data_IF_400921383315
#
_entry.id   IF_400921383315
#
_cell.length_a   1.000
_cell.length_b   1.000
_cell.length_c   1.000
_cell.angle_alpha   90.00
_cell.angle_beta   90.00
_cell.angle_gamma   90.00
#
_symmetry.space_group_name_H-M   'P 1'
#
loop_
_entity.id
_entity.type
_entity.pdbx_description
1 polymer ?
#
# COMPACT_ATOMS: atom_id res chain seq x y z
N UNK A 1 -33.62 61.90 9.38
CA UNK A 1 -31.86 61.34 8.69
C UNK A 1 -32.23 59.85 8.19
N UNK A 2 -32.48 59.47 7.56
CA UNK A 2 -32.27 58.19 7.35
C UNK A 2 -30.60 57.30 7.18
N UNK A 3 -30.10 56.32 8.03
CA UNK A 3 -28.98 55.89 7.99
C UNK A 3 -28.03 55.66 6.71
N UNK A 4 -27.21 56.07 6.63
CA UNK A 4 -26.19 55.83 5.42
C UNK A 4 -25.67 54.50 5.64
N UNK A 5 -25.87 53.55 4.50
CA UNK A 5 -25.66 52.09 4.66
C UNK A 5 -24.22 52.55 3.53
N UNK A 6 -23.06 51.97 4.98
CA UNK A 6 -21.44 51.82 4.02
C UNK A 6 -21.58 50.59 3.44
N UNK A 7 -21.67 50.52 2.34
CA UNK A 7 -21.26 49.20 1.50
C UNK A 7 -19.95 49.31 1.43
N UNK A 8 -19.35 48.49 2.96
CA UNK A 8 -17.88 48.22 3.18
C UNK A 8 -17.40 47.41 1.68
N UNK A 9 -16.72 48.33 0.92
CA UNK A 9 -16.27 47.62 -0.78
C UNK A 9 -14.99 46.61 0.02
N UNK A 10 -15.65 45.16 -0.10
CA UNK A 10 -14.66 44.26 0.53
C UNK A 10 -13.69 44.00 -0.84
N UNK A 11 -12.66 44.31 -0.96
CA UNK A 11 -10.98 44.38 -1.92
C UNK A 11 -11.87 42.56 -2.03
N UNK A 12 -11.30 42.05 -3.44
CA UNK A 12 -11.49 40.77 -3.38
C UNK A 12 -9.42 39.88 -2.78
N UNK A 13 -9.97 39.49 -1.80
CA UNK A 13 -8.55 38.95 -1.79
C UNK A 13 -7.76 38.17 -2.93
N UNK A 14 -6.63 38.57 -3.12
CA UNK A 14 -6.16 37.47 -3.96
C UNK A 14 -6.09 36.36 -3.30
N UNK A 15 -7.11 35.11 -3.34
CA UNK A 15 -6.80 33.86 -2.93
C UNK A 15 -5.89 33.17 -3.39
N UNK A 16 -4.61 33.39 -3.35
CA UNK A 16 -3.88 32.40 -3.99
C UNK A 16 -4.63 31.01 -3.35
N UNK A 17 -4.63 29.87 -4.29
CA UNK A 17 -4.97 28.54 -4.05
C UNK A 17 -3.43 27.77 -4.30
N UNK A 18 -3.26 26.79 -3.64
CA UNK A 18 -1.96 25.79 -3.71
C UNK A 18 -2.94 24.24 -3.55
N UNK A 19 -1.89 23.73 -4.09
CA UNK A 19 -1.75 21.84 -3.69
C UNK A 19 -1.69 21.52 -2.61
N UNK A 20 -2.55 20.15 -1.94
CA UNK A 20 -2.11 19.69 -0.85
C UNK A 20 -1.68 17.99 -1.61
N UNK A 21 -0.59 17.46 -1.45
CA UNK A 21 -0.60 16.02 -1.69
C UNK A 21 -1.14 15.31 -0.58
N UNK A 22 -1.50 14.30 -1.14
CA UNK A 22 -2.10 12.86 0.21
C UNK A 22 -1.05 11.87 -0.39
N UNK A 23 -0.43 11.48 0.53
CA UNK A 23 0.53 10.45 0.11
C UNK A 23 -0.63 9.06 1.10
N UNK A 24 0.25 7.90 0.20
CA UNK A 24 -0.43 6.22 0.90
C UNK A 24 0.82 5.57 1.03
N UNK A 25 1.40 5.77 2.08
CA UNK A 25 2.54 4.84 2.80
C UNK A 25 2.67 3.98 3.26
N UNK A 26 3.32 2.63 3.33
CA UNK A 26 3.99 1.67 3.86
C UNK A 26 4.23 2.32 5.45
N UNK A 27 3.62 1.63 5.81
CA UNK A 27 3.27 2.31 7.50
C UNK A 27 5.08 1.74 8.13
N UNK A 28 6.06 0.11 7.36
CA UNK A 28 6.93 -0.05 7.53
C UNK A 28 8.24 0.59 7.30
N UNK A 29 7.74 0.67 5.82
CA UNK A 29 8.76 1.69 4.60
C UNK A 29 8.36 2.21 3.98
N UNK A 30 8.39 3.62 4.58
CA UNK A 30 7.41 4.86 4.14
C UNK A 30 7.73 5.88 2.84
N UNK A 31 8.90 4.99 2.51
CA UNK A 31 9.45 5.19 0.64
C UNK A 31 8.41 4.53 -0.39
N UNK A 32 7.62 3.53 -0.12
CA UNK A 32 6.88 2.50 -0.49
C UNK A 32 5.36 3.19 -0.68
N UNK A 33 4.82 3.54 -1.90
CA UNK A 33 3.54 3.47 -2.22
C UNK A 33 2.69 2.59 -2.10
N UNK A 34 1.52 2.67 -1.32
CA UNK A 34 0.59 1.74 -1.21
C UNK A 34 -0.65 1.64 -1.97
N UNK A 35 -0.59 3.03 -2.96
CA UNK A 35 -1.51 3.41 -4.11
C UNK A 35 -1.14 4.72 -4.22
N UNK A 36 -1.60 5.64 -5.36
CA UNK A 36 -0.90 6.62 -5.80
C UNK A 36 -1.73 7.11 -4.74
N UNK A 37 -0.93 8.85 -5.12
CA UNK A 37 -1.44 10.21 -4.47
C UNK A 37 -2.11 10.92 -5.03
N UNK A 38 -3.14 11.68 -3.55
CA UNK A 38 -4.22 12.32 -4.42
C UNK A 38 -3.94 13.69 -4.14
N UNK A 39 -4.21 14.77 -5.01
CA UNK A 39 -4.14 15.88 -4.80
C UNK A 39 -5.62 16.42 -4.22
N UNK A 40 -5.42 18.25 -4.07
CA UNK A 40 -6.52 18.55 -3.38
C UNK A 40 -5.89 20.46 -3.88
N UNK A 41 -6.97 21.38 -4.49
CA UNK A 41 -6.78 22.41 -4.36
C UNK A 41 -7.28 23.01 -3.22
N UNK A 42 -6.69 23.86 -2.31
CA UNK A 42 -6.76 24.65 -1.04
C UNK A 42 -6.75 26.31 -1.26
N UNK A 43 -6.95 26.91 -0.67
CA UNK A 43 -6.70 28.48 -0.30
C UNK A 43 -5.63 28.56 0.73
N UNK A 44 -4.15 29.21 0.38
CA UNK A 44 -3.23 29.54 0.97
C UNK A 44 -3.82 30.19 2.40
N UNK A 45 -3.78 29.59 3.69
CA UNK A 45 -3.88 30.13 4.54
C UNK A 45 -5.59 29.82 5.47
N UNK A 46 -5.73 28.27 4.45
CA UNK A 46 -7.06 27.49 5.35
C UNK A 46 -6.18 25.81 5.58
N UNK A 47 -6.99 25.17 6.22
CA UNK A 47 -6.51 24.22 6.66
C UNK A 47 -7.13 23.02 5.87
N UNK A 48 -6.19 21.63 6.12
CA UNK A 48 -6.71 20.54 5.47
C UNK A 48 -6.30 19.66 7.08
N UNK A 49 -8.00 18.70 6.72
CA UNK A 49 -7.64 17.86 7.72
C UNK A 49 -8.05 16.36 7.51
N UNK A 50 -7.08 15.33 7.47
CA UNK A 50 -7.18 14.25 7.60
C UNK A 50 -7.72 13.40 8.27
N UNK A 51 -9.17 12.50 8.48
CA UNK A 51 -9.90 12.04 8.97
C UNK A 51 -10.32 10.97 8.84
N UNK A 52 -10.20 9.49 10.13
CA UNK A 52 -10.88 8.67 9.84
C UNK A 52 -12.31 8.53 9.85
N UNK A 53 -12.75 7.39 9.50
CA UNK A 53 -14.45 7.32 9.81
C UNK A 53 -14.94 7.43 10.81
N UNK A 54 -15.62 8.39 11.44
CA UNK A 54 -16.10 8.29 12.77
C UNK A 54 -15.06 8.85 13.58
N UNK A 55 -13.96 9.29 13.04
CA UNK A 55 -13.24 10.43 14.14
C UNK A 55 -13.59 11.82 13.90
N UNK A 56 -14.91 12.27 13.88
CA UNK A 56 -15.16 13.35 14.01
C UNK A 56 -15.40 13.99 15.54
N UNK A 57 -14.55 14.53 16.41
CA UNK A 57 -14.71 14.79 17.60
C UNK A 57 -13.95 16.04 17.41
N UNK A 58 -14.11 17.46 18.14
CA UNK A 58 -13.68 18.70 18.22
C UNK A 58 -13.18 19.17 17.01
N UNK A 59 -14.10 19.57 16.20
CA UNK A 59 -13.91 20.91 15.45
C UNK A 59 -14.27 21.91 15.44
N UNK A 60 -13.22 23.00 16.49
CA UNK A 60 -14.03 24.61 16.80
C UNK A 60 -14.20 25.43 15.38
N UNK A 61 -15.31 25.84 15.43
CA UNK A 61 -16.32 26.80 14.51
C UNK A 61 -15.49 27.63 14.29
N UNK A 62 -13.77 28.03 14.56
CA UNK A 62 -13.20 28.99 14.64
C UNK A 62 -12.32 29.31 13.10
N UNK A 63 -12.25 28.05 12.63
CA UNK A 63 -11.41 28.13 11.01
C UNK A 63 -12.32 26.99 10.34
N UNK A 64 -11.86 27.70 8.95
CA UNK A 64 -12.04 26.51 7.74
C UNK A 64 -11.60 25.44 7.74
N UNK A 65 -11.82 24.29 7.93
CA UNK A 65 -11.44 23.40 7.75
C UNK A 65 -11.89 22.12 5.95
N UNK A 66 -10.90 22.33 5.36
CA UNK A 66 -11.54 20.93 4.22
C UNK A 66 -10.92 19.77 4.84
N UNK A 67 -11.86 18.81 5.35
CA UNK A 67 -11.94 17.75 5.30
C UNK A 67 -11.80 16.64 4.25
N UNK A 68 -10.46 16.03 4.85
CA UNK A 68 -9.80 14.88 3.59
C UNK A 68 -10.54 13.76 4.25
N UNK A 69 -11.54 12.56 3.74
CA UNK A 69 -12.18 11.37 4.27
C UNK A 69 -10.53 10.65 3.92
N UNK A 70 -10.45 9.57 5.34
CA UNK A 70 -9.41 8.97 4.81
C UNK A 70 -10.17 7.52 4.37
N UNK A 71 -9.62 7.02 3.26
CA UNK A 71 -10.20 5.88 2.87
C UNK A 71 -10.04 4.30 3.19
N UNK A 72 -10.67 3.27 2.93
CA UNK A 72 -10.41 2.23 3.11
C UNK A 72 -9.72 1.63 1.91
N UNK A 73 -8.62 0.84 2.48
CA UNK A 73 -7.55 0.57 0.86
C UNK A 73 -7.85 -0.71 1.51
N UNK A 74 -8.03 -1.93 0.44
CA UNK A 74 -8.35 -3.57 0.62
C UNK A 74 -6.57 -4.07 0.78
N UNK A 75 -6.78 -4.94 1.65
CA UNK A 75 -5.69 -5.59 2.02
C UNK A 75 -4.59 -4.62 3.06
N UNK A 76 -5.05 -3.85 3.39
CA UNK A 76 -4.33 -2.61 4.54
C UNK A 76 -5.26 -2.01 5.45
N UNK A 77 -4.41 -2.17 6.33
CA UNK A 77 -5.35 -1.13 7.97
C UNK A 77 -4.36 0.27 7.87
N UNK A 78 -5.15 1.07 8.21
CA UNK A 78 -4.85 2.25 8.36
C UNK A 78 -4.26 2.46 9.96
N UNK A 79 -2.75 2.73 9.91
CA UNK A 79 -2.28 3.19 11.27
C UNK A 79 -1.60 4.53 11.95
N UNK A 80 -2.36 5.62 11.02
CA UNK A 80 -2.04 6.95 11.72
C UNK A 80 -1.63 7.82 10.52
N UNK A 81 -1.34 8.96 10.30
CA UNK A 81 -0.63 10.01 9.87
C UNK A 81 0.35 10.90 10.50
N UNK A 82 1.31 11.68 10.34
CA UNK A 82 2.81 12.39 10.71
C UNK A 82 1.86 13.37 11.13
N UNK A 83 0.77 13.83 10.76
CA UNK A 83 0.05 14.62 11.22
C UNK A 83 -1.01 14.86 12.12
N UNK A 84 -0.39 14.72 13.75
CA UNK A 84 -2.20 14.68 14.81
C UNK A 84 -2.71 16.30 14.66
N UNK A 85 -2.55 16.83 13.73
CA UNK A 85 -3.35 18.15 13.84
C UNK A 85 -3.61 18.70 12.48
N UNK A 86 -4.39 19.51 12.19
CA UNK A 86 -4.90 19.87 10.59
C UNK A 86 -3.66 20.75 10.34
N UNK A 87 -3.51 20.39 8.76
CA UNK A 87 -2.33 20.92 7.68
C UNK A 87 -2.87 22.34 7.71
N UNK A 88 -1.82 23.46 7.68
CA UNK A 88 -1.91 24.84 6.97
C UNK A 88 -1.73 24.67 6.35
N UNK A 89 -2.34 25.31 5.04
CA UNK A 89 -2.27 25.57 3.45
C UNK A 89 -1.00 26.83 3.32
N UNK A 90 0.27 26.64 2.91
CA UNK A 90 1.06 27.34 2.77
C UNK A 90 1.26 27.75 1.37
N UNK A 91 1.79 29.00 1.09
CA UNK A 91 2.59 29.20 -0.12
C UNK A 91 4.00 28.04 -1.22
N UNK A 92 4.21 27.48 -0.19
CA UNK A 92 5.08 26.28 -0.80
C UNK A 92 4.56 24.97 -0.73
N UNK A 93 3.98 24.65 -1.69
CA UNK A 93 3.47 23.27 -2.33
C UNK A 93 4.38 22.10 -1.97
N UNK A 94 5.82 22.20 -1.50
CA UNK A 94 6.46 21.31 -0.88
C UNK A 94 6.23 21.17 0.52
N UNK A 95 6.01 21.78 1.17
CA UNK A 95 5.85 21.71 2.45
C UNK A 95 3.90 20.74 2.24
N UNK A 96 3.12 21.15 1.66
CA UNK A 96 1.45 20.90 1.66
C UNK A 96 1.28 19.59 1.46
N UNK A 97 1.68 18.65 2.34
CA UNK A 97 1.66 17.31 1.71
C UNK A 97 1.55 16.43 3.50
N UNK A 98 0.45 15.74 3.66
CA UNK A 98 0.10 14.76 4.24
C UNK A 98 0.01 13.42 4.02
N UNK A 99 0.72 12.56 4.65
CA UNK A 99 1.22 11.29 5.03
C UNK A 99 0.39 10.50 5.77
N UNK A 100 -0.34 9.50 4.74
CA UNK A 100 -1.10 8.65 5.69
C UNK A 100 -0.26 7.01 5.64
N UNK A 101 -0.10 6.47 6.69
CA UNK A 101 0.41 4.90 7.03
C UNK A 101 -0.52 4.23 6.79
N UNK A 102 -0.07 3.32 5.90
CA UNK A 102 -0.91 1.75 5.97
C UNK A 102 -0.35 0.78 5.98
N UNK A 103 -0.55 -0.38 6.89
CA UNK A 103 -0.29 -1.83 7.56
C UNK A 103 -0.39 -2.28 6.36
N UNK A 104 -0.17 -2.88 5.53
CA UNK A 104 -0.70 -4.07 4.42
C UNK A 104 -0.55 -5.68 5.59
N UNK A 105 -2.13 -6.11 5.58
CA UNK A 105 -2.37 -7.42 5.60
C UNK A 105 -1.15 -8.68 5.02
N UNK A 106 -1.03 -9.26 5.93
CA UNK A 106 0.17 -10.38 5.70
C UNK A 106 -0.81 -12.02 6.06
N UNK A 107 -0.27 -12.22 4.98
CA UNK A 107 -0.45 -14.04 5.13
C UNK A 107 0.69 -15.09 4.99
N UNK A 108 0.51 -16.25 5.74
CA UNK A 108 1.59 -17.03 5.44
C UNK A 108 1.43 -18.19 4.23
N UNK A 109 2.60 -17.96 3.25
CA UNK A 109 2.73 -18.76 2.51
C UNK A 109 3.42 -19.95 2.66
N UNK A 110 3.08 -21.41 2.40
CA UNK A 110 3.42 -22.81 2.56
C UNK A 110 4.04 -22.97 1.43
N UNK A 111 5.10 -23.36 1.49
CA UNK A 111 6.01 -24.00 0.10
C UNK A 111 6.19 -25.71 0.29
N UNK A 112 5.89 -26.26 -0.67
CA UNK A 112 5.81 -27.93 -0.47
C UNK A 112 6.96 -27.91 -2.05
N UNK A 113 7.35 -29.10 -1.32
CA UNK A 113 8.11 -29.81 -2.59
C UNK A 113 7.95 -31.26 -2.88
N UNK A 114 6.91 -31.77 -3.61
CA UNK A 114 6.36 -32.55 -4.07
C UNK A 114 6.92 -33.49 -5.00
N UNK A 115 7.41 -34.92 -4.82
CA UNK A 115 7.65 -35.58 -5.76
C UNK A 115 6.41 -36.43 -6.83
N UNK A 116 6.40 -35.67 -8.05
CA UNK A 116 5.64 -35.87 -9.26
C UNK A 116 5.38 -37.49 -9.34
N UNK A 117 6.22 -38.57 -8.97
CA UNK A 117 6.90 -39.82 -9.69
C UNK A 117 6.17 -40.80 -8.68
N UNK A 118 6.05 -40.49 -7.26
CA UNK A 118 5.46 -40.99 -6.34
C UNK A 118 4.59 -40.22 -5.24
N UNK A 119 3.72 -40.23 -6.39
CA UNK A 119 2.22 -39.96 -5.81
C UNK A 119 1.56 -38.51 -5.07
N UNK A 120 2.57 -37.22 -5.16
CA UNK A 120 2.72 -36.19 -4.40
C UNK A 120 3.54 -36.25 -2.78
N UNK A 121 4.00 -37.15 -2.55
CA UNK A 121 5.11 -37.12 -1.14
C UNK A 121 6.06 -35.94 -1.30
N UNK A 122 6.17 -35.22 -0.18
CA UNK A 122 7.16 -34.39 0.56
C UNK A 122 8.70 -35.05 0.00
N UNK A 123 9.28 -34.20 -0.78
CA UNK A 123 10.62 -35.01 -0.71
C UNK A 123 11.75 -34.09 -0.14
N UNK A 124 11.10 -33.33 0.87
CA UNK A 124 11.76 -32.29 1.92
C UNK A 124 10.82 -31.85 2.71
N UNK A 125 11.24 -31.25 3.41
CA UNK A 125 10.54 -30.38 4.83
C UNK A 125 9.74 -29.12 4.05
N UNK A 126 8.27 -28.72 4.44
CA UNK A 126 8.07 -27.56 3.52
C UNK A 126 8.53 -26.75 4.77
N UNK A 127 8.15 -25.09 3.61
CA UNK A 127 9.10 -23.88 3.98
C UNK A 127 7.77 -22.91 4.14
N UNK A 128 7.69 -22.01 4.83
CA UNK A 128 7.10 -20.86 5.07
C UNK A 128 7.23 -19.65 5.05
N UNK A 129 6.93 -18.72 4.25
CA UNK A 129 6.82 -16.98 4.41
C UNK A 129 5.86 -15.83 4.84
N UNK A 130 5.95 -15.32 5.40
CA UNK A 130 5.41 -14.27 5.27
C UNK A 130 5.09 -12.83 3.97
N UNK A 131 3.83 -12.79 3.80
CA UNK A 131 4.03 -11.89 2.56
C UNK A 131 2.97 -11.01 2.97
N UNK A 132 2.83 -9.80 1.84
CA UNK A 132 1.87 -8.83 1.79
C UNK A 132 0.58 -9.41 0.99
N UNK A 133 -0.64 -9.39 1.80
CA UNK A 133 -1.70 -9.78 0.77
C UNK A 133 -1.79 -8.69 -0.54
N UNK A 134 -2.24 -8.88 -1.66
CA UNK A 134 -2.35 -8.73 -3.18
C UNK A 134 -0.97 -8.75 -3.47
N UNK A 135 -0.04 -9.45 -2.77
CA UNK A 135 1.35 -9.38 -3.53
C UNK A 135 1.59 -10.64 -4.40
N UNK A 136 2.48 -10.79 -4.88
CA UNK A 136 2.71 -12.10 -5.39
C UNK A 136 3.69 -12.93 -5.19
N UNK A 137 3.59 -14.31 -5.25
CA UNK A 137 4.83 -15.50 -4.89
C UNK A 137 5.39 -15.82 -5.91
N UNK A 138 6.62 -15.53 -6.29
CA UNK A 138 7.49 -16.26 -8.04
C UNK A 138 9.02 -17.14 -7.26
N UNK A 139 8.22 -18.68 -7.43
CA UNK A 139 9.39 -19.18 -7.73
C UNK A 139 10.53 -19.11 -8.75
N UNK A 140 11.47 -18.81 -8.27
CA UNK A 140 12.63 -19.08 -9.46
C UNK A 140 13.33 -19.54 -9.44
N UNK A 141 14.33 -20.42 -10.54
CA UNK A 141 15.39 -21.01 -10.77
C UNK A 141 16.22 -19.85 -11.02
N UNK A 142 17.26 -20.09 -10.61
CA UNK A 142 18.69 -18.80 -10.64
C UNK A 142 19.17 -18.95 -12.55
N UNK A 143 18.51 -20.34 -12.80
CA UNK A 143 19.34 -20.81 -14.47
C UNK A 143 18.34 -20.59 -15.23
N UNK A 144 17.45 -19.58 -15.33
CA UNK A 144 16.24 -19.54 -16.39
C UNK A 144 15.86 -17.81 -16.19
N UNK A 145 16.84 -17.02 -15.51
CA UNK A 145 16.14 -15.55 -15.27
C UNK A 145 16.16 -15.07 -16.37
N UNK A 146 14.72 -14.51 -17.17
CA UNK A 146 14.99 -13.76 -18.35
C UNK A 146 13.63 -13.40 -18.07
N UNK A 147 14.22 -11.67 -17.85
CA UNK A 147 13.49 -10.44 -17.88
C UNK A 147 12.35 -10.35 -16.54
N UNK A 148 12.09 -11.24 -16.21
CA UNK A 148 10.54 -10.97 -15.11
C UNK A 148 10.52 -10.27 -14.08
N UNK A 149 11.78 -9.47 -13.21
CA UNK A 149 12.28 -9.02 -12.12
C UNK A 149 11.95 -7.75 -12.27
N UNK A 150 11.02 -6.92 -12.71
CA UNK A 150 10.98 -5.71 -12.79
C UNK A 150 9.75 -4.98 -12.47
N UNK A 151 8.37 -5.58 -11.65
CA UNK A 151 7.51 -5.39 -10.93
C UNK A 151 7.61 -5.61 -9.71
N UNK A 152 7.51 -4.28 -8.73
CA UNK A 152 7.43 -3.90 -7.59
C UNK A 152 6.76 -4.89 -6.41
N UNK A 153 5.41 -6.30 -6.99
CA UNK A 153 4.48 -6.78 -6.30
C UNK A 153 4.90 -8.59 -6.30
N UNK A 154 6.48 -8.63 -6.80
CA UNK A 154 6.70 -9.93 -6.48
C UNK A 154 7.79 -10.51 -5.53
N UNK A 155 7.80 -11.06 -4.59
CA UNK A 155 8.45 -11.86 -3.80
C UNK A 155 8.80 -13.56 -4.74
N UNK A 156 9.91 -12.73 -4.87
CA UNK A 156 10.72 -13.82 -5.38
C UNK A 156 11.72 -14.82 -4.25
N UNK A 157 11.00 -16.41 -4.73
CA UNK A 157 11.52 -17.42 -3.76
C UNK A 157 12.51 -18.18 -4.63
N UNK A 158 13.43 -18.33 -3.69
CA UNK A 158 14.52 -18.60 -4.55
C UNK A 158 14.54 -20.36 -4.36
N UNK A 159 14.08 -20.54 -5.55
CA UNK A 159 13.97 -22.55 -5.45
C UNK A 159 15.48 -23.20 -4.65
N UNK A 160 15.28 -24.15 -3.89
CA UNK A 160 16.51 -24.95 -3.57
C UNK A 160 17.12 -25.94 -4.64
N UNK A 161 18.34 -26.47 -4.33
CA UNK A 161 18.91 -27.48 -5.20
C UNK A 161 18.15 -28.70 -4.24
N UNK A 162 17.37 -29.61 -4.79
CA UNK A 162 17.07 -31.39 -4.01
C UNK A 162 17.86 -31.74 -4.92
N UNK A 163 18.92 -32.40 -4.38
CA UNK A 163 20.09 -33.86 -4.95
C UNK A 163 19.24 -34.78 -5.33
N UNK A 164 19.44 -35.47 -6.68
CA UNK A 164 18.75 -36.16 -7.58
C UNK A 164 17.38 -35.90 -7.82
N UNK A 165 17.16 -34.73 -8.13
CA UNK A 165 15.42 -33.94 -8.40
C UNK A 165 15.70 -32.78 -9.63
N UNK A 166 14.55 -32.90 -10.38
CA UNK A 166 14.88 -31.58 -11.20
C UNK A 166 13.75 -31.15 -11.15
N UNK A 167 13.09 -29.93 -10.95
CA UNK A 167 11.94 -29.29 -10.89
C UNK A 167 11.29 -29.11 -12.04
N UNK A 168 9.83 -29.76 -12.05
CA UNK A 168 8.91 -29.83 -12.99
C UNK A 168 8.64 -28.32 -13.53
N UNK A 169 7.88 -27.72 -12.24
CA UNK A 169 7.14 -26.48 -12.16
C UNK A 169 8.27 -25.34 -12.11
N UNK A 170 9.43 -25.39 -12.16
CA UNK A 170 10.68 -24.27 -11.69
C UNK A 170 10.36 -22.80 -12.57
N UNK A 171 9.58 -23.46 -14.00
CA UNK A 171 9.51 -22.11 -14.45
C UNK A 171 8.04 -21.82 -14.26
N UNK A 172 7.11 -21.89 -13.38
CA UNK A 172 5.50 -22.04 -13.21
C UNK A 172 5.14 -20.63 -13.82
N UNK A 173 4.55 -20.52 -15.23
CA UNK A 173 4.52 -18.73 -15.75
C UNK A 173 3.32 -17.68 -14.58
N UNK A 174 2.89 -18.68 -13.79
CA UNK A 174 1.62 -17.74 -13.01
C UNK A 174 1.93 -18.13 -11.26
N UNK A 175 2.78 -16.57 -10.92
CA UNK A 175 2.50 -16.55 -9.43
C UNK A 175 1.69 -16.84 -8.91
N UNK A 176 1.83 -17.08 -7.36
CA UNK A 176 0.62 -17.34 -6.65
C UNK A 176 0.20 -16.25 -6.15
N UNK A 177 -0.88 -15.89 -6.42
CA UNK A 177 -1.39 -14.20 -5.62
C UNK A 177 -1.51 -14.68 -4.34
N UNK A 178 -1.49 -13.79 -2.87
CA UNK A 178 -1.55 -14.20 -1.55
C UNK A 178 -2.92 -13.34 -1.07
N UNK A 179 -3.92 -14.49 -1.06
CA UNK A 179 -5.04 -13.81 -0.37
C UNK A 179 -5.09 -13.66 0.89
N UNK A 180 -6.12 -12.96 1.74
CA UNK A 180 -6.71 -13.45 2.86
C UNK A 180 -7.81 -14.27 3.42
N UNK A 181 -7.86 -15.91 2.32
CA UNK A 181 -8.33 -16.62 2.47
C UNK A 181 -8.32 -17.39 3.87
N UNK A 182 -9.16 -18.04 4.06
CA UNK A 182 -9.21 -18.84 5.41
C UNK A 182 -8.57 -20.00 5.02
N UNK A 183 -8.15 -20.40 3.42
CA UNK A 183 -7.53 -22.03 3.05
C UNK A 183 -6.06 -21.37 2.96
N UNK A 184 -4.91 -22.33 3.27
CA UNK A 184 -3.99 -22.46 3.62
C UNK A 184 -3.10 -22.32 2.61
N UNK A 185 -2.99 -21.00 2.08
CA UNK A 185 -1.96 -20.69 0.75
C UNK A 185 -0.64 -21.65 0.47
N UNK A 186 -0.93 -22.47 -0.05
CA UNK A 186 -0.25 -23.48 -0.81
C UNK A 186 0.76 -23.36 -2.10
N UNK A 187 2.00 -23.48 -2.39
CA UNK A 187 2.67 -22.97 -3.38
C UNK A 187 3.37 -24.56 -3.48
N UNK A 188 2.47 -25.77 -4.66
CA UNK A 188 3.32 -26.94 -4.59
C UNK A 188 4.61 -26.85 -5.90
N UNK A 189 6.03 -26.94 -5.40
CA UNK A 189 6.97 -27.38 -6.22
C UNK A 189 7.30 -28.71 -6.61
N UNK A 190 6.80 -28.60 -8.23
CA UNK A 190 6.53 -30.65 -8.14
C UNK A 190 8.40 -31.19 -9.00
N UNK A 191 9.16 -32.21 -8.07
CA UNK A 191 10.00 -32.17 -8.56
C UNK A 191 9.86 -34.04 -9.43
N UNK A 192 10.90 -34.21 -10.09
CA UNK A 192 10.87 -35.84 -10.77
C UNK A 192 12.79 -36.25 -10.54
N UNK A 193 12.27 -37.54 -10.45
CA UNK A 193 13.96 -38.12 -10.12
C UNK A 193 15.26 -38.38 -11.59
N UNK A 194 16.30 -37.72 -11.62
CA UNK A 194 17.08 -37.65 -12.56
C UNK A 194 18.02 -38.56 -12.40
#
# INVERSE_FOLDING_TARGET
MPPTSSTKSVIPQNITEETVTINFLDAENHELKVRDSETMTVNVGEYVWAVSFGGMTNQSAQNVYHIYQIPTISNCSYQGSEQDSPLLVTNDSASNVIDLYYKGEKSQVTINFLDSDNTGLKVQKSETMTVNVGEYVWPINYGAMTSQSTKSVYHMYQIPTILNYSYQNSDSDTPLLVTNDSVMLSLNLRVTIV
#
